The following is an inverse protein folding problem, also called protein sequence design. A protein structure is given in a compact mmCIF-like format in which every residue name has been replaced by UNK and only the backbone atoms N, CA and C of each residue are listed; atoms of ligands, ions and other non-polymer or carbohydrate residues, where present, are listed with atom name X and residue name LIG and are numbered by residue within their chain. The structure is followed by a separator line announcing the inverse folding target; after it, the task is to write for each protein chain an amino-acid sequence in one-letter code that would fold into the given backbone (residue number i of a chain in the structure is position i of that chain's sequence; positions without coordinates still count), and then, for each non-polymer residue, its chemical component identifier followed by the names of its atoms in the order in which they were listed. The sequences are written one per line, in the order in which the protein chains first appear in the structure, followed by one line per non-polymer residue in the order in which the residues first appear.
data_IF_719835095021
#
_entry.id   IF_719835095021
#
_cell.length_a   1.000
_cell.length_b   1.000
_cell.length_c   1.000
_cell.angle_alpha   90.00
_cell.angle_beta   90.00
_cell.angle_gamma   90.00
#
_symmetry.space_group_name_H-M   'P 1'
#
loop_
_entity.id
_entity.type
_entity.pdbx_description
1 polymer ?
#
# COMPACT_ATOMS: atom_id res chain seq x y z
N UNK A 1 17.69 10.75 0.42
CA UNK A 1 18.44 10.43 -0.73
C UNK A 1 16.81 10.09 -1.56
N UNK A 2 16.55 10.09 -2.94
CA UNK A 2 15.85 10.14 -3.86
C UNK A 2 15.39 8.80 -4.06
N UNK A 3 14.47 8.57 -3.78
CA UNK A 3 14.20 6.96 -4.31
C UNK A 3 12.26 7.19 -4.57
N UNK A 4 11.74 6.22 -4.64
CA UNK A 4 10.20 5.64 -4.21
C UNK A 4 9.92 5.59 -2.93
N UNK A 5 8.85 6.41 -2.13
CA UNK A 5 8.80 6.09 -0.69
C UNK A 5 7.25 6.20 -0.67
N UNK A 6 7.01 5.66 0.37
CA UNK A 6 6.02 4.94 1.14
C UNK A 6 5.48 6.40 1.78
N UNK A 7 3.92 7.07 1.19
CA UNK A 7 4.37 8.85 1.81
C UNK A 7 3.01 8.75 2.56
N UNK A 8 1.92 8.06 2.23
CA UNK A 8 0.70 7.74 3.01
C UNK A 8 0.01 6.42 2.82
N UNK A 9 -0.82 6.10 3.63
CA UNK A 9 -2.13 5.05 3.69
C UNK A 9 -2.57 5.00 4.07
N UNK A 10 -4.25 4.63 3.82
CA UNK A 10 -5.28 4.30 4.40
C UNK A 10 -5.63 3.14 4.55
N UNK A 11 -5.22 2.23 6.20
CA UNK A 11 -4.88 0.85 6.18
C UNK A 11 -6.62 0.53 6.74
N UNK A 12 -7.43 1.72 7.15
CA UNK A 12 -9.25 1.20 7.70
C UNK A 12 -10.02 1.72 6.83
N UNK A 13 -10.29 1.65 5.69
CA UNK A 13 -11.35 2.39 5.16
C UNK A 13 -12.75 1.97 6.09
N UNK A 14 -13.67 3.56 5.34
CA UNK A 14 -14.81 3.69 5.78
C UNK A 14 -15.55 2.47 6.38
N UNK A 15 -16.48 1.74 7.06
CA UNK A 15 -17.55 0.78 7.45
C UNK A 15 -16.47 -0.49 7.34
N UNK A 16 -15.06 -0.40 7.15
CA UNK A 16 -14.25 -2.56 7.75
C UNK A 16 -14.97 -2.51 8.88
N UNK A 17 -15.09 -1.58 10.08
CA UNK A 17 -15.08 -2.31 11.21
C UNK A 17 -16.42 -2.62 11.83
N UNK A 18 -17.09 -2.53 10.88
CA UNK A 18 -18.66 -2.41 10.78
C UNK A 18 -18.81 -3.71 9.83
N UNK A 19 -18.27 -4.10 9.04
CA UNK A 19 -18.37 -5.29 8.30
C UNK A 19 -18.40 -6.77 8.56
N UNK A 20 -18.54 -7.41 9.69
CA UNK A 20 -18.51 -8.28 10.50
C UNK A 20 -17.82 -9.49 9.57
N UNK A 21 -17.15 -9.45 9.02
CA UNK A 21 -15.91 -10.19 8.16
C UNK A 21 -15.74 -10.32 6.62
N UNK A 22 -17.30 -9.75 6.18
CA UNK A 22 -17.41 -9.41 4.59
C UNK A 22 -16.76 -8.07 4.25
N UNK A 23 -15.57 -8.01 3.37
CA UNK A 23 -15.03 -6.83 1.81
C UNK A 23 -16.26 -6.37 1.20
N UNK A 24 -16.47 -5.47 1.01
CA UNK A 24 -16.91 -4.87 0.27
C UNK A 24 -15.85 -4.25 -0.59
N UNK A 25 -16.13 -4.49 -2.01
CA UNK A 25 -15.70 -3.63 -3.11
C UNK A 25 -14.70 -2.15 -2.93
N UNK A 26 -15.94 -1.34 -2.83
CA UNK A 26 -15.92 -0.28 -2.29
C UNK A 26 -15.03 -0.09 -1.02
N UNK A 27 -14.55 -1.27 -0.01
CA UNK A 27 -13.72 -0.75 1.25
C UNK A 27 -12.61 -1.40 0.62
N UNK A 28 -12.63 -1.91 -0.13
CA UNK A 28 -10.96 -3.06 -0.93
C UNK A 28 -10.31 -1.59 -1.39
N UNK A 29 -11.16 -0.69 -2.14
CA UNK A 29 -10.77 -0.08 -2.81
C UNK A 29 -10.57 1.46 -2.00
N UNK A 30 -11.10 1.18 -0.55
CA UNK A 30 -10.66 2.71 0.43
C UNK A 30 -9.23 2.08 1.19
N UNK A 31 -9.33 0.86 0.81
CA UNK A 31 -7.95 0.35 1.61
C UNK A 31 -6.53 0.60 0.59
N UNK A 32 -5.89 1.46 0.72
CA UNK A 32 -4.48 1.65 0.05
C UNK A 32 -3.52 2.15 0.51
N UNK A 33 -1.96 2.25 -0.36
CA UNK A 33 -0.91 2.84 0.03
C UNK A 33 -0.71 3.73 -1.10
N UNK A 34 0.00 5.34 -1.00
CA UNK A 34 0.67 5.78 -1.72
C UNK A 34 1.92 5.73 -1.79
N UNK A 35 2.38 5.72 -3.32
CA UNK A 35 4.15 5.48 -3.86
C UNK A 35 4.13 6.80 -4.55
N UNK A 36 5.34 7.70 -3.63
CA UNK A 36 5.82 8.91 -4.09
C UNK A 36 7.12 8.77 -4.65
N UNK A 37 7.20 8.67 -6.04
CA UNK A 37 8.24 9.13 -6.88
C UNK A 37 9.54 10.91 -5.57
N UNK A 38 10.44 10.76 -5.19
CA UNK A 38 10.49 11.68 -3.97
C UNK A 38 12.30 12.37 -4.71
N UNK A 39 12.75 11.24 -5.70
CA UNK A 39 13.71 11.90 -6.73
C UNK A 39 13.81 12.99 -7.36
N UNK A 40 14.73 13.68 -8.38
CA UNK A 40 14.55 14.74 -9.20
C UNK A 40 14.53 14.12 -10.84
N UNK A 41 14.84 12.46 -10.57
CA UNK A 41 14.49 12.13 -11.85
C UNK A 41 13.44 11.15 -12.07
N UNK A 42 13.18 10.99 -13.50
CA UNK A 42 11.79 9.59 -13.59
C UNK A 42 12.41 8.22 -12.98
N UNK A 43 11.59 7.53 -12.18
CA UNK A 43 11.41 6.17 -11.84
C UNK A 43 10.85 5.11 -12.77
N UNK A 44 11.31 4.19 -12.80
CA UNK A 44 10.27 2.96 -13.56
C UNK A 44 10.10 2.40 -12.33
N UNK A 45 8.67 2.04 -12.54
CA UNK A 45 8.48 1.25 -11.19
C UNK A 45 8.52 -0.75 -11.45
N UNK A 46 9.31 -1.17 -12.91
CA UNK A 46 9.27 -2.53 -13.03
C UNK A 46 10.30 -2.66 -12.30
N UNK A 47 10.27 -3.87 -11.72
CA UNK A 47 10.76 -4.97 -10.59
C UNK A 47 10.63 -4.40 -8.95
N UNK A 48 9.87 -3.20 -8.80
CA UNK A 48 9.71 -2.89 -7.72
C UNK A 48 8.14 -3.81 -7.56
N UNK A 49 8.14 -3.92 -6.09
CA UNK A 49 7.16 -4.58 -5.44
C UNK A 49 6.62 -3.81 -3.91
N UNK A 50 5.12 -4.17 -3.53
CA UNK A 50 5.04 -3.37 -2.70
C UNK A 50 4.65 -4.56 -1.74
N UNK A 51 5.14 -4.98 -0.43
CA UNK A 51 4.78 -5.90 0.88
C UNK A 51 4.17 -5.36 1.96
N UNK A 52 3.59 -6.42 2.74
CA UNK A 52 3.02 -5.74 3.88
C UNK A 52 3.72 -6.72 4.99
N UNK A 53 3.33 -6.38 6.66
CA UNK A 53 3.96 -7.62 7.68
C UNK A 53 2.33 -8.10 8.06
N UNK A 54 2.64 -9.64 7.61
CA UNK A 54 1.60 -10.76 8.03
C UNK A 54 1.96 -11.32 9.55
N UNK A 55 1.01 -11.93 9.93
CA UNK A 55 0.68 -12.07 11.17
C UNK A 55 0.15 -13.10 11.34
N UNK A 56 0.84 -14.14 12.15
CA UNK A 56 0.07 -15.62 12.35
C UNK A 56 -1.24 -15.74 13.52
N UNK A 57 -1.94 -16.59 13.59
CA UNK A 57 -3.08 -17.16 14.43
C UNK A 57 -2.98 -16.34 15.78
N UNK A 58 -1.49 -16.32 16.24
CA UNK A 58 -1.33 -16.08 17.29
C UNK A 58 -0.36 -14.57 17.78
N UNK A 59 -0.83 -13.87 16.63
CA UNK A 59 -0.18 -12.39 16.39
C UNK A 59 1.45 -12.83 16.64
N UNK A 60 1.84 -13.47 16.08
CA UNK A 60 3.62 -13.64 15.48
C UNK A 60 3.43 -12.78 14.13
N UNK A 61 5.14 -12.36 14.34
CA UNK A 61 4.97 -11.81 12.64
C UNK A 61 5.56 -12.79 12.14
N UNK A 62 5.10 -13.22 10.92
CA UNK A 62 5.64 -14.31 10.00
C UNK A 62 6.82 -13.56 9.17
N UNK A 63 7.90 -14.34 9.24
CA UNK A 63 9.03 -14.41 8.67
C UNK A 63 9.50 -13.32 7.07
N UNK A 64 8.20 -14.23 6.74
CA UNK A 64 7.99 -13.65 5.01
C UNK A 64 7.07 -12.61 4.78
N UNK A 65 7.53 -11.59 4.21
CA UNK A 65 6.38 -10.65 3.83
C UNK A 65 5.61 -11.12 2.59
N UNK A 66 4.82 -11.32 2.13
CA UNK A 66 4.32 -11.62 1.13
C UNK A 66 3.66 -10.16 0.52
N UNK A 67 4.63 -10.36 -1.28
CA UNK A 67 3.99 -8.87 -2.38
C UNK A 67 2.69 -9.27 -2.79
N UNK A 68 2.03 -8.12 -2.23
CA UNK A 68 0.64 -8.23 -2.87
C UNK A 68 0.28 -7.37 -4.06
N UNK A 69 1.48 -6.53 -4.54
CA UNK A 69 1.53 -5.78 -5.67
C UNK A 69 3.24 -5.70 -6.30
N UNK A 70 3.02 -5.55 -7.96
CA UNK A 70 4.42 -5.54 -8.33
C UNK A 70 3.90 -4.43 -9.71
N UNK A 71 4.91 -3.33 -9.68
CA UNK A 71 5.25 -2.84 -10.40
C UNK A 71 5.62 -2.98 -11.63
N UNK A 72 4.94 -2.56 -13.08
CA UNK A 72 5.44 -2.27 -14.67
C UNK A 72 6.36 -1.87 -15.17
N UNK A 73 7.28 -2.24 -16.19
CA UNK A 73 8.49 -1.36 -16.48
C UNK A 73 7.55 -0.43 -17.05
N UNK A 74 6.96 -0.32 -17.53
CA UNK A 74 5.86 0.48 -18.51
C UNK A 74 5.11 1.45 -17.67
N UNK A 75 5.04 1.62 -16.32
CA UNK A 75 4.89 2.57 -15.24
C UNK A 75 6.05 3.30 -14.85
N UNK A 76 6.03 4.76 -15.43
CA UNK A 76 7.10 5.64 -15.06
C UNK A 76 6.83 6.38 -14.17
N UNK A 77 7.02 6.72 -12.74
CA UNK A 77 6.85 7.93 -12.16
C UNK A 77 7.22 9.45 -11.98
N UNK A 78 7.01 10.42 -12.57
CA UNK A 78 7.81 11.64 -12.79
C UNK A 78 7.83 12.19 -11.33
N UNK A 79 9.13 13.00 -11.24
CA UNK A 79 9.60 13.58 -9.79
C UNK A 79 7.97 14.28 -9.02
N UNK A 80 7.66 13.83 -8.15
CA UNK A 80 6.87 14.22 -7.30
C UNK A 80 5.67 13.30 -7.61
N UNK A 81 4.83 12.90 -8.38
CA UNK A 81 4.26 12.11 -8.89
C UNK A 81 3.69 11.03 -7.79
N UNK A 82 2.39 10.56 -7.69
CA UNK A 82 1.87 9.38 -6.25
C UNK A 82 1.26 8.87 -7.39
N UNK A 83 1.61 7.26 -7.35
CA UNK A 83 0.84 5.92 -7.53
C UNK A 83 0.33 5.37 -6.18
N UNK A 84 -0.96 5.11 -6.40
CA UNK A 84 -1.82 5.09 -5.01
C UNK A 84 -2.22 3.38 -5.60
N UNK A 85 -1.95 2.21 -4.93
CA UNK A 85 -1.67 0.91 -4.88
C UNK A 85 -3.09 0.55 -4.30
N UNK A 86 -4.15 0.33 -4.32
CA UNK A 86 -5.36 -0.03 -3.62
C UNK A 86 -5.50 -1.64 -3.85
N UNK A 87 -6.19 -2.32 -2.79
CA UNK A 87 -6.01 -3.70 -2.35
C UNK A 87 -7.05 -4.51 -3.29
N UNK A 88 -8.48 -3.63 -3.39
CA UNK A 88 -9.39 -3.85 -4.15
C UNK A 88 -8.66 -4.24 -6.13
N UNK A 89 -10.01 -4.81 -6.55
CA UNK A 89 -9.49 -4.79 -8.06
C UNK A 89 -9.85 -3.71 -8.85
N UNK A 90 -8.83 -4.15 -9.90
CA UNK A 90 -9.81 -3.06 -11.29
C UNK A 90 -10.71 -2.92 -11.82
N UNK A 91 -11.67 -4.32 -11.80
CA UNK A 91 -12.35 -4.53 -12.01
C UNK A 91 -13.84 -3.67 -11.11
N UNK A 92 -13.64 -3.54 -10.32
CA UNK A 92 -14.21 -2.71 -8.88
C UNK A 92 -14.37 -1.37 -9.04
N UNK A 93 -13.38 -1.05 -10.06
CA UNK A 93 -13.39 0.41 -9.54
C UNK A 93 -14.51 1.61 -10.11
N UNK A 94 -15.44 1.14 -10.56
CA UNK A 94 -16.41 2.04 -10.51
C UNK A 94 -17.27 1.89 -8.98
N UNK A 95 -16.59 1.54 -7.94
CA UNK A 95 -17.31 1.17 -6.75
C UNK A 95 -16.71 1.97 -5.85
N UNK A 96 -15.11 2.62 -6.15
CA UNK A 96 -14.48 3.83 -5.48
C UNK A 96 -14.78 4.73 -5.22
N UNK A 97 -14.88 5.31 -4.11
CA UNK A 97 -15.50 6.48 -3.67
C UNK A 97 -14.31 7.45 -3.98
N UNK A 98 -15.10 9.14 -3.94
CA UNK A 98 -14.86 10.35 -4.59
C UNK A 98 -13.52 10.09 -3.81
N UNK A 99 -13.47 10.40 -2.61
CA UNK A 99 -12.05 10.67 -1.37
C UNK A 99 -10.85 9.64 -1.42
N UNK A 100 -11.28 8.64 -2.23
CA UNK A 100 -10.08 7.27 -2.33
C UNK A 100 -9.57 7.54 -3.85
N UNK A 101 -10.18 8.22 -4.98
CA UNK A 101 -10.16 8.45 -6.65
C UNK A 101 -9.12 9.50 -6.14
N UNK A 102 -9.06 10.77 -5.17
CA UNK A 102 -8.23 11.66 -5.58
C UNK A 102 -7.12 11.68 -5.15
N UNK A 103 -6.18 12.85 -5.51
CA UNK A 103 -5.01 12.73 -5.00
C UNK A 103 -3.29 12.24 -5.55
N UNK A 104 -3.63 11.22 -5.99
CA UNK A 104 -2.69 10.15 -6.84
C UNK A 104 -2.85 10.69 -8.61
N UNK A 105 -1.77 10.31 -9.18
CA UNK A 105 -1.47 10.65 -10.52
C UNK A 105 -2.00 9.12 -11.39
N UNK A 106 -1.39 8.31 -10.70
CA UNK A 106 -1.91 6.70 -11.04
C UNK A 106 -2.53 5.94 -9.99
N UNK A 107 -3.49 5.06 -10.42
CA UNK A 107 -4.17 4.37 -9.61
C UNK A 107 -3.60 2.66 -9.96
N UNK A 108 -3.13 1.74 -9.30
CA UNK A 108 -3.34 0.48 -9.09
C UNK A 108 -3.82 -0.78 -7.92
N UNK A 109 -3.90 -1.44 -8.10
CA UNK A 109 -4.69 -2.69 -7.82
C UNK A 109 -3.79 -3.94 -7.31
N UNK A 110 -4.21 -4.38 -6.58
CA UNK A 110 -3.55 -5.64 -5.86
C UNK A 110 -4.23 -6.76 -6.24
N UNK A 111 -5.62 -6.48 -6.66
CA UNK A 111 -6.06 -7.64 -7.24
C UNK A 111 -6.21 -8.64 -6.14
N UNK A 112 -6.88 -8.49 -4.77
CA UNK A 112 -7.41 -9.23 -3.69
C UNK A 112 -8.96 -8.91 -4.06
N UNK A 113 -8.98 -9.75 -3.04
CA UNK A 113 -10.66 -10.24 -2.48
C UNK A 113 -10.96 -9.68 -0.79
N UNK A 114 -9.65 -9.58 -0.33
CA UNK A 114 -9.36 -8.90 1.26
C UNK A 114 -9.27 -8.19 1.31
N UNK A 115 -8.58 -7.93 2.59
CA UNK A 115 -7.94 -6.66 3.23
C UNK A 115 -6.79 -6.99 3.18
N UNK A 116 -5.70 -6.37 2.55
CA UNK A 116 -4.58 -6.68 3.05
C UNK A 116 -3.81 -5.95 4.23
N UNK A 117 -4.27 -4.97 4.39
CA UNK A 117 -3.03 -4.41 5.43
C UNK A 117 -4.11 -4.60 6.78
N UNK A 118 -3.12 -4.91 7.72
CA UNK A 118 -3.51 -5.06 9.36
C UNK A 118 -3.78 -3.81 10.38
N UNK A 119 -4.80 -3.86 10.63
CA UNK A 119 -5.45 -3.16 11.94
C UNK A 119 -4.62 -3.21 12.97
N UNK A 120 -5.10 -4.86 13.14
CA UNK A 120 -5.20 -5.54 14.66
C UNK A 120 -3.68 -5.03 15.32
N UNK A 121 -2.98 -5.41 14.31
CA UNK A 121 -1.34 -5.61 15.28
C UNK A 121 -0.50 -4.13 14.61
N UNK A 122 -0.86 -3.45 13.87
CA UNK A 122 0.00 -2.73 12.95
C UNK A 122 0.23 -3.10 11.69
N UNK A 123 1.15 -2.09 10.71
CA UNK A 123 1.31 -2.81 10.09
C UNK A 123 2.93 -2.05 9.23
N UNK A 124 3.54 -2.19 8.56
CA UNK A 124 4.64 -1.80 7.92
C UNK A 124 4.44 -2.14 6.08
N UNK A 125 3.59 -1.39 5.59
CA UNK A 125 3.92 -1.33 4.20
C UNK A 125 5.25 -0.70 3.48
N UNK A 126 6.11 -1.78 2.90
CA UNK A 126 7.25 -1.59 2.15
C UNK A 126 7.49 -1.67 0.63
N UNK A 127 8.50 -1.12 -0.12
CA UNK A 127 8.71 -0.86 -0.99
C UNK A 127 9.80 -1.99 -1.04
N UNK A 128 10.33 -2.95 -2.04
CA UNK A 128 11.24 -3.94 -2.39
C UNK A 128 10.98 -3.63 -3.91
N UNK A 129 12.41 -4.10 -3.79
CA UNK A 129 13.10 -4.88 -5.60
C UNK A 129 13.82 -5.93 -5.75
N UNK A 130 13.27 -6.53 -6.69
CA UNK A 130 14.00 -7.97 -6.89
C UNK A 130 15.97 -7.65 -7.11
N UNK A 131 16.51 -8.36 -6.35
CA UNK A 131 17.84 -9.02 -6.70
C UNK A 131 18.19 -9.48 -8.07
N UNK A 132 19.11 -9.78 -8.26
CA UNK A 132 20.20 -10.30 -9.98
C UNK A 132 19.32 -11.83 -10.08
N UNK A 133 19.34 -12.23 -8.87
CA UNK A 133 18.48 -13.93 -8.79
C UNK A 133 16.66 -13.55 -8.97
N UNK A 134 16.02 -12.33 -8.92
CA UNK A 134 14.56 -12.34 -9.50
C UNK A 134 13.89 -12.51 -7.92
N UNK A 135 14.89 -12.16 -6.63
CA UNK A 135 14.24 -12.64 -5.34
C UNK A 135 14.16 -10.99 -4.80
N UNK A 136 13.07 -10.54 -4.12
CA UNK A 136 12.67 -9.66 -3.45
C UNK A 136 13.38 -9.40 -2.44
N UNK A 137 14.67 -8.77 -1.95
CA UNK A 137 15.37 -8.93 -0.92
C UNK A 137 15.98 -7.57 -1.02
N UNK A 138 15.81 -6.44 -1.98
CA UNK A 138 16.27 -5.10 -1.85
C UNK A 138 15.33 -4.26 -1.14
N UNK A 139 15.48 -3.75 0.28
CA UNK A 139 14.19 -2.75 0.73
C UNK A 139 14.91 -1.22 0.52
N UNK A 140 13.50 -0.65 -0.78
CA UNK A 140 13.49 0.45 -0.67
C UNK A 140 13.29 1.26 -0.24
N UNK A 141 12.14 1.01 0.68
CA UNK A 141 12.01 1.94 1.33
C UNK A 141 10.83 1.35 2.69
N UNK A 142 9.67 2.25 3.38
CA UNK A 142 8.78 1.77 3.96
C UNK A 142 8.66 2.49 5.16
N UNK A 143 7.38 2.58 5.83
CA UNK A 143 6.79 3.45 7.06
C UNK A 143 5.71 2.94 7.58
N UNK A 144 5.43 2.72 9.19
CA UNK A 144 5.16 1.71 10.11
C UNK A 144 3.52 2.43 10.57
N UNK A 145 2.82 2.02 10.96
CA UNK A 145 1.54 2.19 11.63
C UNK A 145 1.62 1.53 12.68
N UNK A 146 0.50 2.17 13.91
CA UNK A 146 0.23 1.12 14.89
C UNK A 146 -1.16 0.74 14.98
N UNK A 147 -1.50 -0.66 15.57
CA UNK A 147 -2.73 -1.43 16.23
C UNK A 147 -3.92 0.01 16.39
N UNK A 148 -4.78 -0.34 15.26
CA UNK A 148 -6.15 0.35 15.44
C UNK A 148 -6.30 1.92 14.93
N UNK A 149 -5.40 1.97 13.84
CA UNK A 149 -5.84 3.23 13.02
C UNK A 149 -6.85 3.54 12.76
N UNK A 150 -7.42 4.51 12.70
CA UNK A 150 -8.39 5.42 12.53
C UNK A 150 -9.66 5.06 11.68
N UNK A 151 -10.86 4.90 11.37
CA UNK A 151 -11.18 4.45 10.49
C UNK A 151 -11.77 6.01 9.61
N UNK A 152 -11.52 5.54 8.26
CA UNK A 152 -11.73 6.58 7.32
C UNK A 152 -10.75 7.64 6.47
N UNK A 153 -9.61 7.11 8.13
CA UNK A 153 -8.81 8.24 7.63
C UNK A 153 -7.38 7.98 7.02
N UNK A 154 -6.80 8.79 5.75
CA UNK A 154 -5.45 8.50 5.20
C UNK A 154 -4.59 8.94 6.22
N UNK A 155 -3.67 8.39 6.76
CA UNK A 155 -2.25 8.17 7.38
C UNK A 155 -1.45 9.35 6.66
N UNK A 156 -0.14 9.53 7.03
CA UNK A 156 0.47 10.42 6.95
C UNK A 156 2.43 10.42 7.07
N UNK A 157 3.22 10.42 6.34
CA UNK A 157 4.63 9.93 6.78
C UNK A 157 5.06 11.03 7.65
N UNK A 158 5.57 10.74 8.74
CA UNK A 158 6.13 11.44 9.54
C UNK A 158 7.28 10.99 10.00
N UNK A 159 9.10 11.03 9.74
CA UNK A 159 10.08 10.27 9.90
C UNK A 159 9.65 9.16 9.49
N UNK A 160 9.79 7.75 10.05
CA UNK A 160 9.66 6.55 9.10
C UNK A 160 8.36 5.94 9.97
N UNK A 161 7.27 7.05 10.48
CA UNK A 161 6.02 5.96 10.70
C UNK A 161 4.76 6.83 9.96
N UNK A 162 3.68 6.31 9.36
CA UNK A 162 2.27 6.50 9.17
C UNK A 162 1.13 7.09 10.48
N UNK A 163 1.03 8.42 10.68
CA UNK A 163 0.19 8.91 11.65
C UNK A 163 -1.19 9.50 11.07
N UNK A 164 -2.01 10.14 11.57
CA UNK A 164 -3.33 11.05 10.99
C UNK A 164 -3.46 11.74 10.28
#
# INVERSE_FOLDING_TARGET
MPNLTVTRAKPNPAGRDRANGRSLPAQLLGEWVDITNTATTAISLGGSGLTHREYDAQGQLKQESTVYWQGSARQVLQPGQVLRVHTGRESDRAAMSYQDSVGAHYHAFAESYNFVLNNAQGDEPSIWAKDRNDRWSIRIDGAWYSPYPPEGIALRRMGDRLVP
#
